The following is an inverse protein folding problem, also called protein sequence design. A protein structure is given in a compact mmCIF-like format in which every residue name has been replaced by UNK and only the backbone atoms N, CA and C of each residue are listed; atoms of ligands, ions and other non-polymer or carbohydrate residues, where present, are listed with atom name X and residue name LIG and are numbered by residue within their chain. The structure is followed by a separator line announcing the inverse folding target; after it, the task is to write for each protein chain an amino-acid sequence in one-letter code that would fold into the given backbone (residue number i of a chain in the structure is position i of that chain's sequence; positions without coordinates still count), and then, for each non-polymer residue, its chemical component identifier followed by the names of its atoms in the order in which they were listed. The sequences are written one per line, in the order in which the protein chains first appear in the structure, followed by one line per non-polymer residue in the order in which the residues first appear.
data_IF_556855167598
#
_entry.id   IF_556855167598
#
_cell.length_a   1.000
_cell.length_b   1.000
_cell.length_c   1.000
_cell.angle_alpha   90.00
_cell.angle_beta   90.00
_cell.angle_gamma   90.00
#
_symmetry.space_group_name_H-M   'P 1'
#
loop_
_entity.id
_entity.type
_entity.pdbx_description
1 polymer ?
#
# COMPACT_ATOMS: atom_id res chain seq x y z
N UNK A 1 34.97 48.04 46.73
CA UNK A 1 34.98 48.07 44.96
C UNK A 1 35.41 46.90 44.31
N UNK A 2 36.36 46.23 43.40
CA UNK A 2 36.93 45.48 43.18
C UNK A 2 36.12 44.20 43.36
N UNK A 3 36.24 43.70 44.56
CA UNK A 3 35.61 42.19 44.48
C UNK A 3 34.18 42.23 44.21
N UNK A 4 33.22 42.90 43.98
CA UNK A 4 31.53 43.22 43.14
C UNK A 4 31.75 43.20 42.03
N UNK A 5 32.75 44.24 41.26
CA UNK A 5 32.86 44.71 40.07
C UNK A 5 33.50 43.05 39.43
N UNK A 6 34.17 42.22 39.74
CA UNK A 6 34.79 41.18 39.67
C UNK A 6 33.93 39.77 39.54
N UNK A 7 32.85 39.85 40.39
CA UNK A 7 31.82 38.83 40.91
C UNK A 7 30.71 38.95 39.52
N UNK A 8 30.35 40.37 39.19
CA UNK A 8 29.15 40.82 38.03
C UNK A 8 29.89 40.75 36.83
N UNK A 9 31.25 40.70 36.38
CA UNK A 9 31.67 40.38 35.35
C UNK A 9 31.20 38.64 34.86
N UNK A 10 31.91 38.41 36.35
CA UNK A 10 31.88 36.62 36.36
C UNK A 10 30.43 36.14 35.84
N UNK A 11 29.31 36.87 35.91
CA UNK A 11 27.93 36.40 36.30
C UNK A 11 27.74 36.64 34.48
N UNK A 12 27.92 37.94 34.31
CA UNK A 12 27.81 38.37 32.52
C UNK A 12 28.42 37.14 31.51
N UNK A 13 29.75 36.71 32.11
CA UNK A 13 30.49 35.68 31.15
C UNK A 13 29.62 34.54 31.35
N UNK A 14 29.41 34.09 32.17
CA UNK A 14 28.86 32.65 32.10
C UNK A 14 27.52 33.03 31.87
N UNK A 15 26.74 34.11 31.62
CA UNK A 15 24.98 34.39 31.16
C UNK A 15 25.50 34.52 29.80
N UNK A 16 26.49 34.38 29.08
CA UNK A 16 26.61 35.03 27.48
C UNK A 16 27.36 33.23 26.96
N UNK A 17 27.72 32.46 27.74
CA UNK A 17 27.78 30.91 27.34
C UNK A 17 27.07 29.81 27.12
N UNK A 18 25.46 30.08 27.16
CA UNK A 18 24.47 29.37 27.56
C UNK A 18 23.74 29.09 26.53
N UNK A 19 24.38 29.64 25.16
CA UNK A 19 23.18 29.88 24.00
C UNK A 19 24.19 29.68 22.66
N UNK A 20 25.49 28.74 22.90
CA UNK A 20 26.07 27.96 21.49
C UNK A 20 25.44 26.72 21.20
N UNK A 21 23.79 26.60 20.91
CA UNK A 21 23.65 25.32 20.74
C UNK A 21 24.18 25.43 18.86
N UNK A 22 24.71 24.19 18.39
CA UNK A 22 24.91 24.05 17.36
C UNK A 22 23.72 24.38 16.43
N UNK A 23 24.05 25.05 15.80
CA UNK A 23 23.36 26.08 14.42
C UNK A 23 22.50 24.82 13.37
N UNK A 24 21.41 25.02 12.95
CA UNK A 24 20.88 24.26 12.06
C UNK A 24 21.71 24.30 10.64
N UNK A 25 22.13 23.97 9.71
CA UNK A 25 22.66 23.51 8.73
C UNK A 25 21.83 24.27 7.45
N UNK A 26 21.72 25.16 7.12
CA UNK A 26 21.59 25.79 5.86
C UNK A 26 22.51 25.84 4.93
N UNK A 27 21.85 25.04 3.40
CA UNK A 27 22.94 25.49 2.34
C UNK A 27 22.08 26.00 1.06
N UNK A 28 22.41 27.07 1.01
CA UNK A 28 21.98 27.85 0.05
C UNK A 28 21.22 28.96 0.47
N UNK A 29 21.06 28.68 1.86
CA UNK A 29 19.70 29.63 3.02
C UNK A 29 20.77 30.04 3.82
N UNK A 30 20.78 31.56 4.52
CA UNK A 30 21.23 31.79 5.54
C UNK A 30 19.81 31.96 6.78
N UNK A 31 18.67 31.03 6.47
CA UNK A 31 17.09 31.07 7.61
C UNK A 31 17.05 29.63 7.15
N UNK A 32 18.01 28.72 7.79
CA UNK A 32 17.21 27.65 7.23
C UNK A 32 15.60 27.82 8.68
N UNK A 33 14.92 26.96 8.22
CA UNK A 33 13.50 26.74 9.13
C UNK A 33 13.92 26.15 10.64
N UNK A 34 13.50 27.04 11.73
CA UNK A 34 13.55 26.20 13.00
C UNK A 34 13.21 24.50 13.20
N UNK A 35 12.65 23.84 12.35
CA UNK A 35 12.02 23.07 12.68
C UNK A 35 13.20 21.93 11.95
N UNK A 36 14.39 22.03 10.96
CA UNK A 36 15.10 21.77 10.22
C UNK A 36 16.48 21.71 10.53
N UNK A 37 17.00 20.69 10.71
CA UNK A 37 18.55 20.27 10.90
C UNK A 37 19.71 20.40 10.15
N UNK A 38 19.04 19.85 8.77
CA UNK A 38 19.35 20.59 7.38
C UNK A 38 18.36 20.87 6.88
N UNK A 39 18.79 22.02 6.38
CA UNK A 39 18.17 22.80 5.02
C UNK A 39 19.02 23.02 3.64
N UNK A 40 18.55 22.39 2.62
CA UNK A 40 19.08 22.77 1.18
C UNK A 40 18.16 23.24 0.51
N UNK A 41 18.52 24.91 0.44
CA UNK A 41 17.88 25.47 -0.74
C UNK A 41 18.43 26.20 -2.02
N UNK A 42 17.85 25.89 -3.05
CA UNK A 42 18.54 26.01 -4.05
C UNK A 42 16.99 26.37 -5.63
N UNK A 43 17.23 27.21 -5.64
CA UNK A 43 16.27 27.40 -7.70
C UNK A 43 16.93 26.08 -8.59
N UNK A 44 17.93 25.93 -8.89
CA UNK A 44 18.53 25.18 -10.09
C UNK A 44 19.28 23.99 -9.50
N UNK A 45 19.27 23.39 -8.44
CA UNK A 45 20.29 22.03 -8.21
C UNK A 45 19.33 21.66 -6.92
N UNK A 46 19.37 20.09 -7.43
CA UNK A 46 18.89 19.08 -5.95
C UNK A 46 20.25 18.53 -5.47
N UNK A 47 19.08 17.77 -4.19
CA UNK A 47 19.99 16.77 -3.88
C UNK A 47 20.74 15.64 -4.32
N UNK A 48 22.04 15.13 -4.50
CA UNK A 48 22.57 14.34 -4.97
C UNK A 48 22.85 13.29 -3.83
N UNK A 49 21.99 12.26 -3.50
CA UNK A 49 21.73 11.28 -2.50
C UNK A 49 23.14 10.23 -3.03
N UNK A 50 23.63 10.06 -1.37
CA UNK A 50 24.73 8.90 -1.67
C UNK A 50 24.24 7.47 -2.58
N UNK A 51 25.00 7.31 -3.41
CA UNK A 51 24.72 6.24 -4.37
C UNK A 51 25.37 4.46 -4.30
N UNK A 52 24.54 4.44 -3.80
CA UNK A 52 25.17 2.68 -3.91
C UNK A 52 25.13 1.76 -5.13
N UNK A 53 25.68 0.81 -4.83
CA UNK A 53 25.20 -0.45 -6.06
C UNK A 53 24.07 -1.39 -5.74
N UNK A 54 23.92 -1.84 -4.19
CA UNK A 54 22.46 -1.96 -3.86
C UNK A 54 22.47 -2.18 -1.90
N UNK A 55 21.31 -2.06 -1.85
CA UNK A 55 21.13 -1.65 -0.23
C UNK A 55 21.81 -2.63 0.67
N UNK A 56 22.09 -4.23 0.30
CA UNK A 56 22.53 -4.79 0.95
C UNK A 56 24.40 -4.63 1.38
N UNK A 57 25.19 -3.50 0.66
CA UNK A 57 26.39 -2.98 0.54
C UNK A 57 26.75 -2.33 2.57
N UNK A 58 25.58 -1.48 2.71
CA UNK A 58 25.53 -1.12 3.91
C UNK A 58 24.85 -1.95 5.11
N UNK A 59 26.13 -2.87 6.10
CA UNK A 59 26.22 -3.33 7.09
C UNK A 59 25.68 -2.57 7.93
N UNK A 60 24.46 -3.08 8.78
CA UNK A 60 23.87 -1.75 10.05
C UNK A 60 23.46 -0.43 9.40
N UNK A 61 22.40 -0.40 9.02
CA UNK A 61 21.94 0.89 8.31
C UNK A 61 21.17 1.16 9.44
N UNK A 62 21.26 2.73 9.62
CA UNK A 62 20.98 3.24 10.67
C UNK A 62 19.16 3.28 9.86
N UNK A 63 17.77 3.50 11.27
CA UNK A 63 16.75 3.59 10.68
C UNK A 63 16.67 5.63 10.85
N UNK A 64 16.18 5.88 9.71
CA UNK A 64 15.66 6.76 7.70
C UNK A 64 16.97 7.05 7.23
N UNK A 65 17.69 6.53 7.21
CA UNK A 65 19.13 6.28 6.35
C UNK A 65 17.97 6.06 4.83
N UNK A 66 18.42 7.47 3.99
CA UNK A 66 17.93 7.48 2.91
C UNK A 66 19.34 7.84 1.49
N UNK A 67 19.02 6.64 1.04
CA UNK A 67 20.44 6.67 -0.36
C UNK A 67 19.57 6.12 -1.59
N UNK A 68 20.72 6.98 -2.53
CA UNK A 68 20.23 5.87 -4.11
C UNK A 68 20.53 5.04 -4.54
N UNK A 69 19.91 3.84 -4.36
CA UNK A 69 20.06 2.53 -4.76
C UNK A 69 19.79 2.34 -6.37
N UNK A 70 21.23 1.77 -7.03
CA UNK A 70 21.07 1.83 -8.06
C UNK A 70 21.03 0.10 -9.02
N UNK A 71 20.87 -0.87 -7.51
CA UNK A 71 20.17 -1.74 -8.30
C UNK A 71 18.52 -1.78 -8.94
N UNK A 72 17.94 -0.51 -7.82
CA UNK A 72 16.43 -0.54 -7.67
C UNK A 72 16.33 0.98 -8.78
N UNK A 73 17.22 1.45 -8.79
CA UNK A 73 17.56 2.96 -9.65
C UNK A 73 16.45 3.80 -8.91
N UNK A 74 16.56 3.29 -7.63
CA UNK A 74 15.61 4.35 -6.95
C UNK A 74 16.06 4.91 -5.32
N UNK A 75 15.49 6.04 -5.18
CA UNK A 75 15.49 6.54 -3.65
C UNK A 75 14.99 5.66 -2.48
N UNK A 76 15.85 4.98 -1.86
CA UNK A 76 15.36 3.91 -0.97
C UNK A 76 15.59 4.93 0.51
N UNK A 77 14.74 4.53 1.58
CA UNK A 77 14.99 4.39 2.79
C UNK A 77 14.83 3.59 3.78
N UNK A 78 15.36 3.18 4.54
CA UNK A 78 15.75 2.05 6.01
C UNK A 78 14.71 2.55 7.01
N UNK A 79 13.58 1.83 7.11
CA UNK A 79 12.88 1.99 8.23
C UNK A 79 13.28 1.20 9.66
N UNK A 80 14.50 1.02 9.45
CA UNK A 80 14.65 0.02 11.13
C UNK A 80 15.15 -1.02 10.97
N UNK A 81 14.17 -1.83 9.64
CA UNK A 81 13.73 -3.01 9.44
C UNK A 81 14.47 -3.70 8.29
N UNK A 82 13.91 -2.84 7.31
CA UNK A 82 14.26 -3.30 5.50
C UNK A 82 14.23 -2.11 5.01
N UNK A 83 14.96 -2.08 3.63
CA UNK A 83 14.49 -1.29 2.80
C UNK A 83 13.53 -1.25 2.21
N UNK A 84 12.93 0.24 2.33
CA UNK A 84 11.84 0.27 1.71
C UNK A 84 12.51 1.20 0.18
N UNK A 85 11.72 1.23 -1.04
CA UNK A 85 11.76 1.77 -2.22
C UNK A 85 11.05 2.85 -2.20
N UNK A 86 10.78 4.40 -2.54
CA UNK A 86 10.25 5.35 -2.16
C UNK A 86 9.22 5.42 -4.10
N UNK A 87 10.00 4.44 -4.88
CA UNK A 87 9.27 4.19 -6.20
C UNK A 87 8.76 2.56 -6.72
N UNK A 88 8.90 2.05 -5.74
CA UNK A 88 8.25 0.60 -5.98
C UNK A 88 6.50 0.49 -5.24
N UNK A 89 6.14 0.17 -6.89
CA UNK A 89 4.29 0.36 -7.07
C UNK A 89 3.61 -1.15 -6.67
N UNK A 90 4.54 -2.43 -5.92
CA UNK A 90 4.43 -3.30 -5.39
C UNK A 90 3.93 -3.17 -3.89
N UNK A 91 3.80 -2.25 -3.05
CA UNK A 91 3.15 -1.73 -1.88
C UNK A 91 2.04 -1.43 -3.30
N UNK A 92 0.30 -2.52 -2.72
CA UNK A 92 -0.43 -2.28 -3.44
C UNK A 92 -1.35 -0.66 -2.99
N UNK A 93 -0.50 -0.22 -4.03
CA UNK A 93 -0.78 1.48 -3.73
C UNK A 93 -1.81 2.02 -5.03
N UNK A 94 -2.61 1.49 -5.02
CA UNK A 94 -3.41 2.53 -5.92
C UNK A 94 -2.59 4.38 -5.92
N UNK A 95 -2.26 4.57 -6.94
CA UNK A 95 -1.61 6.06 -6.82
C UNK A 95 -2.78 6.84 -5.69
N UNK A 96 -1.59 7.49 -4.82
CA UNK A 96 -2.60 8.49 -3.84
C UNK A 96 -3.76 9.22 -4.39
N UNK A 97 -4.05 9.01 -5.66
CA UNK A 97 -4.80 9.71 -6.34
C UNK A 97 -6.04 8.71 -7.56
N UNK A 98 -5.25 7.22 -7.38
CA UNK A 98 -6.29 6.57 -8.68
C UNK A 98 -7.57 6.08 -7.64
N UNK A 99 -8.62 4.90 -8.74
CA UNK A 99 -9.49 4.60 -7.53
C UNK A 99 -9.54 2.53 -8.16
N UNK A 100 -10.19 2.39 -7.12
CA UNK A 100 -10.52 1.10 -7.15
C UNK A 100 -11.96 0.81 -6.95
N UNK A 101 -12.55 0.01 -8.05
CA UNK A 101 -14.08 -0.91 -8.45
C UNK A 101 -13.87 -2.00 -8.78
N UNK A 102 -15.50 -2.28 -8.20
CA UNK A 102 -15.77 -3.45 -8.75
C UNK A 102 -17.01 -4.06 -8.91
N UNK A 103 -17.59 -4.28 -9.75
CA UNK A 103 -18.48 -5.50 -10.76
C UNK A 103 -18.90 -6.38 -10.51
N UNK A 104 -20.10 -6.87 -10.10
CA UNK A 104 -20.62 -8.70 -10.23
C UNK A 104 -21.61 -8.63 -11.54
N UNK A 105 -21.17 -9.49 -12.20
CA UNK A 105 -21.88 -10.03 -13.14
C UNK A 105 -21.82 -11.19 -13.34
N UNK A 106 -22.96 -11.67 -14.70
CA UNK A 106 -23.37 -13.31 -14.67
C UNK A 106 -24.50 -13.61 -13.93
N UNK A 107 -25.23 -12.57 -12.64
CA UNK A 107 -26.07 -12.77 -12.06
C UNK A 107 -26.93 -11.26 -11.23
N UNK A 108 -28.19 -11.92 -11.76
CA UNK A 108 -29.21 -10.81 -11.50
C UNK A 108 -29.63 -10.86 -9.98
N UNK A 109 -30.03 -11.95 -9.30
CA UNK A 109 -30.19 -11.97 -7.88
C UNK A 109 -29.45 -12.80 -7.28
N UNK A 110 -29.19 -12.87 -6.11
CA UNK A 110 -28.07 -13.67 -5.30
C UNK A 110 -29.29 -13.82 -3.54
N UNK A 111 -29.86 -15.18 -3.36
CA UNK A 111 -30.88 -15.14 -2.58
C UNK A 111 -31.67 -14.48 -2.23
N UNK A 112 -32.15 -14.30 -3.81
CA UNK A 112 -33.24 -13.38 -3.94
C UNK A 112 -33.89 -11.70 -3.90
N UNK A 113 -32.36 -11.21 -3.68
CA UNK A 113 -32.11 -9.90 -3.60
C UNK A 113 -31.63 -9.54 -5.03
N UNK A 114 -31.74 -8.08 -5.01
CA UNK A 114 -31.52 -7.87 -6.66
C UNK A 114 -30.24 -7.42 -6.51
N UNK A 115 -29.15 -7.87 -7.25
CA UNK A 115 -27.30 -7.17 -7.57
C UNK A 115 -27.44 -5.77 -7.87
N UNK A 116 -27.00 -4.70 -7.24
CA UNK A 116 -26.19 -3.49 -7.97
C UNK A 116 -25.75 -3.89 -8.75
N UNK A 117 -26.06 -3.51 -10.05
CA UNK A 117 -25.04 -2.91 -11.48
C UNK A 117 -24.24 -1.76 -11.19
N UNK A 118 -23.29 -2.39 -12.31
CA UNK A 118 -22.33 -0.84 -12.42
C UNK A 118 -20.87 -0.87 -11.55
N UNK A 119 -20.38 -0.12 -11.54
CA UNK A 119 -19.40 -0.12 -10.57
C UNK A 119 -19.22 0.38 -9.56
N UNK A 120 -18.69 -0.38 -8.83
CA UNK A 120 -18.62 -0.04 -7.58
C UNK A 120 -17.58 0.29 -6.56
N UNK A 121 -17.37 1.13 -5.78
CA UNK A 121 -16.25 1.44 -4.76
C UNK A 121 -15.39 0.51 -4.26
N UNK A 122 -14.24 0.24 -4.30
CA UNK A 122 -13.39 -0.89 -3.58
C UNK A 122 -12.19 -0.10 -2.62
N UNK A 123 -12.41 -0.95 -1.75
CA UNK A 123 -11.25 -0.35 -0.99
C UNK A 123 -9.61 -1.10 -1.45
N UNK A 124 -9.40 -2.27 -1.72
CA UNK A 124 -8.46 -3.19 -1.67
C UNK A 124 -8.97 -4.34 -2.16
N UNK A 125 -7.79 -5.12 -2.37
CA UNK A 125 -7.88 -7.14 -2.52
C UNK A 125 -6.24 -7.18 -1.89
N UNK A 126 -6.13 -8.45 -1.86
CA UNK A 126 -4.65 -8.84 -1.61
C UNK A 126 -5.12 -10.28 -1.26
N UNK A 127 -3.82 -11.60 -1.12
CA UNK A 127 -4.20 -12.69 -0.69
C UNK A 127 -4.02 -13.17 0.81
N UNK A 128 -4.68 -13.21 1.25
CA UNK A 128 -4.34 -13.68 2.54
C UNK A 128 -4.15 -15.33 2.67
N UNK A 129 -2.53 -15.57 2.94
CA UNK A 129 -2.27 -16.86 3.58
C UNK A 129 -2.55 -17.57 5.19
N UNK A 130 -3.58 -18.22 4.78
CA UNK A 130 -3.91 -18.64 5.86
C UNK A 130 -3.05 -19.97 6.22
N UNK A 131 -2.58 -19.49 7.09
CA UNK A 131 -1.18 -20.74 7.98
C UNK A 131 -1.82 -22.15 7.42
N UNK A 132 -0.63 -22.67 7.22
CA UNK A 132 -0.36 -24.07 6.51
C UNK A 132 -1.19 -25.21 7.50
N UNK A 133 -2.80 -25.51 7.13
CA UNK A 133 -3.09 -26.77 7.86
C UNK A 133 -1.54 -28.51 7.04
N UNK A 134 -0.63 -28.45 7.99
CA UNK A 134 0.57 -29.31 7.11
C UNK A 134 1.04 -29.44 6.14
N UNK A 135 1.91 -29.35 5.58
CA UNK A 135 2.54 -29.91 4.20
C UNK A 135 2.70 -31.58 4.18
N UNK A 136 2.58 -32.42 3.24
CA UNK A 136 2.95 -33.30 3.08
C UNK A 136 3.57 -33.23 1.18
N UNK A 137 4.61 -32.97 1.00
CA UNK A 137 5.36 -33.15 -0.34
C UNK A 137 5.73 -32.39 -1.03
N UNK A 138 6.73 -32.52 -2.34
CA UNK A 138 7.22 -31.52 -3.63
C UNK A 138 6.16 -31.73 -4.03
N UNK A 139 5.31 -30.44 -4.57
CA UNK A 139 4.67 -30.42 -5.92
C UNK A 139 2.79 -29.86 -5.14
N UNK A 140 2.94 -30.05 -4.15
CA UNK A 140 1.38 -29.65 -3.58
C UNK A 140 1.31 -28.17 -3.30
N UNK A 141 0.13 -27.53 -3.51
CA UNK A 141 0.33 -25.92 -3.36
C UNK A 141 -0.50 -25.97 -1.91
N UNK A 142 0.09 -25.32 -1.44
CA UNK A 142 -0.21 -24.87 0.03
C UNK A 142 -1.35 -24.19 0.24
N UNK A 143 -1.98 -24.71 1.15
CA UNK A 143 -3.47 -24.15 1.30
C UNK A 143 -4.04 -23.62 -0.04
N UNK A 144 -6.00 -23.59 0.13
CA UNK A 144 -6.87 -22.36 -0.61
C UNK A 144 -6.75 -21.04 -0.53
N UNK A 145 -5.48 -20.50 -0.52
CA UNK A 145 -5.47 -18.83 -0.14
C UNK A 145 -7.06 -18.18 -0.93
N UNK A 146 -7.36 -17.80 0.45
CA UNK A 146 -8.28 -17.01 0.19
C UNK A 146 -8.12 -15.61 -0.39
N UNK A 147 -8.88 -15.23 -1.67
CA UNK A 147 -9.10 -13.85 -1.66
C UNK A 147 -9.45 -13.06 -0.91
N UNK A 148 -8.81 -12.19 -0.07
CA UNK A 148 -9.38 -10.79 0.52
C UNK A 148 -9.58 -10.17 -0.51
N UNK A 149 -10.97 -9.41 -0.03
CA UNK A 149 -11.61 -8.21 -0.66
C UNK A 149 -12.48 -7.30 0.14
N UNK A 150 -11.99 -6.15 0.38
CA UNK A 150 -12.96 -4.84 0.99
C UNK A 150 -13.14 -3.60 0.14
N UNK A 151 -14.11 -3.14 1.07
CA UNK A 151 -14.94 -2.09 0.21
C UNK A 151 -15.77 -1.74 0.98
N UNK A 152 -16.17 -0.54 0.99
CA UNK A 152 -17.15 0.14 1.67
C UNK A 152 -17.97 -0.40 2.07
N UNK A 153 -19.51 -0.01 2.82
CA UNK A 153 -20.66 -0.55 2.51
C UNK A 153 -21.35 0.16 1.23
N UNK A 154 -22.26 -0.90 0.60
CA UNK A 154 -23.15 -0.45 -0.27
C UNK A 154 -24.06 -1.07 -0.71
N UNK A 155 -24.74 -1.14 -1.98
CA UNK A 155 -25.90 -1.83 -2.00
C UNK A 155 -25.46 -3.28 -2.40
N UNK A 156 -24.52 -3.88 -2.62
CA UNK A 156 -24.06 -5.05 -2.87
C UNK A 156 -23.50 -6.02 -1.31
N UNK A 157 -23.42 -5.01 -0.33
CA UNK A 157 -23.42 -5.58 1.21
C UNK A 157 -24.03 -6.17 1.20
N UNK A 158 -25.14 -6.61 1.51
CA UNK A 158 -26.44 -7.53 1.88
C UNK A 158 -26.14 -8.41 0.67
N UNK A 159 -26.16 -8.64 -0.61
CA UNK A 159 -25.67 -9.41 -1.62
C UNK A 159 -24.59 -10.38 -1.15
N UNK A 160 -23.74 -9.56 -0.62
CA UNK A 160 -22.91 -10.58 -0.25
C UNK A 160 -22.43 -11.45 0.94
N UNK A 161 -23.54 -10.37 1.70
CA UNK A 161 -23.89 -11.41 3.29
C UNK A 161 -25.26 -12.19 2.82
N UNK A 162 -25.64 -12.51 2.20
CA UNK A 162 -26.62 -13.82 1.45
C UNK A 162 -26.11 -14.82 0.82
N UNK A 163 -25.09 -14.49 -0.53
CA UNK A 163 -24.16 -15.54 -0.70
C UNK A 163 -23.19 -16.04 0.17
N UNK A 164 -22.58 -15.49 1.29
CA UNK A 164 -22.01 -16.35 2.36
C UNK A 164 -23.66 -16.93 3.29
N UNK A 165 -24.03 -16.35 3.64
CA UNK A 165 -25.81 -17.34 4.95
C UNK A 165 -26.26 -18.39 3.78
N UNK A 166 -26.40 -18.37 2.10
CA UNK A 166 -26.96 -19.07 1.49
C UNK A 166 -25.52 -20.13 0.94
N UNK A 167 -24.76 -20.15 1.33
CA UNK A 167 -23.47 -20.40 0.32
C UNK A 167 -23.47 -20.52 -1.04
N UNK A 168 -23.97 -19.47 -1.80
CA UNK A 168 -24.61 -19.11 -2.79
C UNK A 168 -23.60 -18.78 -3.52
N UNK A 169 -22.53 -18.99 -4.35
CA UNK A 169 -21.58 -19.03 -5.36
C UNK A 169 -22.15 -16.74 -6.43
N UNK A 170 -21.27 -16.34 -6.16
CA UNK A 170 -21.18 -15.33 -7.08
C UNK A 170 -20.35 -15.45 -8.47
N UNK A 171 -20.98 -15.92 -9.62
CA UNK A 171 -20.29 -16.38 -10.45
C UNK A 171 -19.20 -15.73 -11.09
N UNK A 172 -19.25 -13.81 -11.26
CA UNK A 172 -18.30 -13.23 -11.58
C UNK A 172 -18.09 -12.12 -10.74
N UNK A 173 -16.99 -11.79 -10.10
CA UNK A 173 -16.34 -10.34 -10.01
C UNK A 173 -15.27 -9.92 -10.72
N UNK A 174 -15.58 -8.66 -11.51
CA UNK A 174 -14.32 -8.19 -11.83
C UNK A 174 -14.36 -6.46 -11.00
N UNK A 175 -12.55 -6.86 -10.39
CA UNK A 175 -12.37 -5.34 -9.57
C UNK A 175 -11.29 -4.86 -10.57
N UNK A 176 -11.23 -3.41 -10.95
CA UNK A 176 -10.87 -3.02 -11.97
C UNK A 176 -10.18 -1.41 -11.11
N UNK A 177 -8.93 -1.56 -11.73
CA UNK A 177 -8.00 -0.54 -11.33
C UNK A 177 -7.98 0.74 -12.05
N UNK A 178 -8.10 1.83 -11.20
CA UNK A 178 -8.33 3.28 -12.35
C UNK A 178 -7.02 4.30 -12.02
N UNK A 179 -6.22 4.58 -12.82
CA UNK A 179 -5.13 5.61 -13.27
C UNK A 179 -6.36 6.71 -12.88
N UNK A 180 -5.55 8.15 -11.83
CA UNK A 180 -6.39 9.30 -11.15
C UNK A 180 -7.17 10.15 -12.86
N UNK A 181 -8.67 10.00 -12.73
CA UNK A 181 -9.15 10.90 -13.44
C UNK A 181 -9.62 9.88 -14.89
N UNK A 182 -8.86 8.44 -14.88
CA UNK A 182 -9.26 7.51 -15.83
C UNK A 182 -10.81 6.98 -15.82
N UNK A 183 -11.46 6.86 -17.03
CA UNK A 183 -12.43 5.88 -17.31
C UNK A 183 -12.68 4.73 -18.31
N UNK A 184 -10.99 4.61 -18.34
CA UNK A 184 -11.01 3.29 -18.75
C UNK A 184 -9.63 2.14 -17.27
N UNK A 185 -10.04 1.22 -16.87
CA UNK A 185 -9.36 0.35 -16.15
C UNK A 185 -7.55 0.63 -16.75
N UNK A 186 -7.14 0.65 -15.81
CA UNK A 186 -4.68 0.44 -16.03
C UNK A 186 -5.23 -0.96 -16.45
N UNK A 187 -5.70 -1.88 -15.34
CA UNK A 187 -5.46 -3.17 -15.13
C UNK A 187 -6.94 -3.49 -15.09
N UNK A 188 -7.31 -4.84 -14.96
CA UNK A 188 -8.58 -5.59 -14.32
C UNK A 188 -8.24 -6.97 -13.63
N UNK A 189 -8.47 -7.39 -12.56
CA UNK A 189 -8.51 -8.80 -12.33
C UNK A 189 -9.94 -9.04 -12.10
N UNK A 190 -10.35 -10.45 -12.79
CA UNK A 190 -11.67 -11.43 -12.82
C UNK A 190 -11.50 -12.14 -12.05
N UNK A 191 -12.09 -12.91 -11.40
CA UNK A 191 -12.77 -13.51 -10.62
C UNK A 191 -13.99 -14.33 -10.48
N UNK A 192 -14.06 -15.72 -11.27
CA UNK A 192 -14.70 -16.66 -10.74
C UNK A 192 -15.25 -17.71 -10.23
N UNK A 193 -16.42 -18.09 -9.94
CA UNK A 193 -17.10 -19.08 -8.67
C UNK A 193 -16.62 -18.70 -7.52
N UNK A 194 -16.71 -17.66 -7.11
CA UNK A 194 -16.90 -16.57 -5.66
C UNK A 194 -17.40 -17.61 -4.94
N UNK A 195 -17.02 -17.99 -3.69
CA UNK A 195 -17.61 -18.54 -2.60
C UNK A 195 -17.24 -17.15 -1.10
N UNK A 196 -18.06 -16.68 -0.78
CA UNK A 196 -18.08 -15.87 0.58
C UNK A 196 -18.02 -16.72 1.45
N UNK A 197 -16.51 -16.96 2.18
CA UNK A 197 -15.82 -17.28 3.21
C UNK A 197 -16.53 -17.07 4.47
N UNK A 198 -16.10 -15.73 4.38
CA UNK A 198 -16.21 -14.47 6.19
C UNK A 198 -16.47 -13.38 5.94
N UNK A 199 -17.14 -12.67 6.58
CA UNK A 199 -16.97 -11.14 6.52
C UNK A 199 -17.33 -10.33 7.57
N UNK A 200 -16.35 -9.85 7.77
CA UNK A 200 -15.94 -8.80 8.68
C UNK A 200 -16.34 -6.98 8.67
N UNK A 201 -16.25 -6.52 10.02
CA UNK A 201 -16.70 -5.31 9.79
C UNK A 201 -16.14 -4.43 10.61
N UNK A 202 -15.40 -2.74 10.26
CA UNK A 202 -14.26 -2.42 10.81
C UNK A 202 -14.45 -0.99 10.20
N UNK A 203 -14.15 -0.01 10.71
CA UNK A 203 -13.87 1.74 10.42
C UNK A 203 -12.56 1.38 9.47
N UNK A 204 -12.81 1.77 8.02
CA UNK A 204 -11.59 2.31 7.59
C UNK A 204 -10.74 3.36 7.82
N UNK A 205 -9.46 3.10 8.13
CA UNK A 205 -8.46 3.95 8.80
C UNK A 205 -7.70 5.18 7.12
N UNK A 206 -7.92 4.39 5.99
CA UNK A 206 -8.00 5.03 4.67
C UNK A 206 -9.21 6.37 4.59
N UNK A 207 -10.41 5.92 4.93
CA UNK A 207 -11.63 6.47 4.09
C UNK A 207 -12.34 6.62 5.93
N UNK A 208 -12.38 6.55 6.80
CA UNK A 208 -13.22 7.24 8.14
C UNK A 208 -14.65 6.83 7.81
N UNK A 209 -14.76 5.63 6.76
CA UNK A 209 -16.29 4.90 6.68
C UNK A 209 -16.54 3.60 7.10
N UNK A 210 -17.57 3.15 7.23
CA UNK A 210 -17.86 1.58 7.49
C UNK A 210 -17.72 0.97 6.38
N UNK A 211 -16.66 -0.23 6.91
CA UNK A 211 -16.06 -0.77 5.60
C UNK A 211 -16.29 -2.36 5.86
N UNK A 212 -16.18 -3.16 4.83
CA UNK A 212 -16.33 -4.58 4.99
C UNK A 212 -15.09 -5.36 4.63
N UNK A 213 -14.42 -6.54 5.01
CA UNK A 213 -13.77 -7.11 5.00
C UNK A 213 -14.45 -9.02 4.53
N UNK A 214 -14.18 -9.09 3.28
CA UNK A 214 -14.48 -10.44 2.28
C UNK A 214 -13.15 -11.90 2.55
N UNK A 215 -13.35 -12.74 3.29
CA UNK A 215 -13.03 -13.30 2.86
C UNK A 215 -13.14 -14.65 1.49
N UNK A 216 -12.60 -14.69 0.40
CA UNK A 216 -13.10 -14.95 -0.54
C UNK A 216 -12.77 -16.64 -1.17
N UNK A 217 -13.26 -17.47 -1.53
CA UNK A 217 -12.63 -18.18 -2.18
C UNK A 217 -13.14 -18.38 -3.52
N UNK A 218 -12.11 -18.76 -4.35
CA UNK A 218 -12.03 -17.87 -5.95
C UNK A 218 -11.55 -19.68 -6.69
N UNK A 219 -12.20 -19.66 -7.72
CA UNK A 219 -12.20 -20.54 -8.51
C UNK A 219 -10.81 -20.81 -10.08
N UNK A 220 -10.98 -19.56 -10.41
CA UNK A 220 -10.34 -18.79 -11.51
C UNK A 220 -9.99 -17.53 -11.15
N UNK A 221 -8.94 -17.04 -11.72
CA UNK A 221 -8.40 -15.67 -11.51
C UNK A 221 -7.84 -15.10 -12.90
N UNK A 222 -8.17 -14.55 -13.67
CA UNK A 222 -7.75 -13.68 -14.86
C UNK A 222 -7.48 -12.20 -14.41
N UNK A 223 -6.07 -12.06 -15.14
CA UNK A 223 -5.80 -11.06 -15.33
C UNK A 223 -6.09 -10.50 -16.51
N UNK A 224 -6.26 -8.57 -16.77
CA UNK A 224 -6.15 -8.37 -17.97
C UNK A 224 -5.93 -7.06 -17.82
N UNK A 225 -4.36 -6.57 -18.74
CA UNK A 225 -4.10 -5.67 -19.16
C UNK A 225 -4.06 -4.32 -19.96
N UNK A 226 -5.27 -3.45 -19.30
CA UNK A 226 -5.60 -2.41 -19.47
C UNK A 226 -4.89 -1.54 -20.60
N UNK A 227 -3.83 -1.32 -20.99
CA UNK A 227 -2.53 -0.76 -21.99
C UNK A 227 -2.18 -1.84 -22.67
N UNK A 228 -2.24 -2.96 -22.62
CA UNK A 228 -1.84 -3.62 -23.44
C UNK A 228 -2.88 -4.61 -24.33
N UNK A 229 -3.72 -4.59 -23.49
CA UNK A 229 -4.90 -5.59 -23.86
C UNK A 229 -4.47 -6.84 -23.86
N UNK A 230 -3.54 -7.52 -23.25
CA UNK A 230 -2.89 -8.95 -23.09
C UNK A 230 -3.84 -9.17 -21.58
N UNK A 231 -4.16 -10.48 -21.64
CA UNK A 231 -4.73 -11.05 -20.91
C UNK A 231 -4.80 -12.99 -20.80
N UNK A 232 -5.05 -13.21 -19.54
CA UNK A 232 -4.61 -14.39 -19.30
C UNK A 232 -5.53 -14.92 -17.82
N UNK A 233 -6.26 -16.10 -17.95
CA UNK A 233 -6.58 -16.68 -16.45
C UNK A 233 -6.05 -17.87 -15.79
N UNK A 234 -5.85 -18.43 -14.89
CA UNK A 234 -5.44 -19.37 -14.10
C UNK A 234 -6.36 -19.85 -13.40
N UNK A 235 -6.72 -21.10 -13.34
CA UNK A 235 -7.31 -22.17 -12.58
C UNK A 235 -6.80 -22.26 -11.48
N UNK A 236 -6.74 -21.65 -10.03
CA UNK A 236 -6.17 -22.16 -8.92
C UNK A 236 -6.00 -23.82 -8.68
N UNK A 237 -7.00 -24.29 -8.85
CA UNK A 237 -6.63 -25.82 -8.13
C UNK A 237 -5.65 -26.55 -8.95
N UNK A 238 -5.78 -26.46 -10.80
CA UNK A 238 -4.79 -27.18 -11.33
C UNK A 238 -3.41 -26.28 -12.55
N UNK A 239 -3.31 -24.87 -11.94
CA UNK A 239 -2.44 -24.13 -12.34
C UNK A 239 -2.38 -24.05 -14.05
N UNK A 240 -4.08 -24.37 -14.94
CA UNK A 240 -3.82 -23.81 -15.83
C UNK A 240 -4.30 -22.97 -16.63
N UNK A 241 -3.72 -22.33 -17.47
CA UNK A 241 -3.87 -20.58 -17.71
C UNK A 241 -5.45 -21.32 -18.98
N UNK A 242 -5.80 -20.27 -19.24
CA UNK A 242 -7.17 -20.24 -19.82
C UNK A 242 -7.46 -18.36 -20.35
N UNK A 243 -8.47 -18.77 -21.10
CA UNK A 243 -8.74 -16.64 -20.97
C UNK A 243 -9.70 -16.24 -20.03
N UNK A 244 -9.42 -14.84 -20.19
CA UNK A 244 -9.98 -13.70 -19.69
C UNK A 244 -11.23 -13.58 -19.51
#
# INVERSE_FOLDING_TARGET
MIRHTFITCLFILSSCLNNLWAQNVGIGTNSPSNSAMLEVASLDRGLLLPRISDTSNITEPAEGLLVYDRASKAPNYFDGNRWNNVADARNNYVPVEGSIKYVLTGVSTIGGLAVQTGLLDAIGYYNEARAPRVSSGPGQIKGTDSLVFEKEFDGNSIVFKRAMLSGQQIPTMEIQHFMPGASVPFYSVKITTVLVLEQSFFISEKTGRLTERYSLLVRTIGYKDGVTGKSFSITISTGTFGAY
#
